data_IF_107329529237
#
_entry.id   IF_107329529237
#
_cell.length_a   1.000
_cell.length_b   1.000
_cell.length_c   1.000
_cell.angle_alpha   90.00
_cell.angle_beta   90.00
_cell.angle_gamma   90.00
#
_symmetry.space_group_name_H-M   'P 1'
#
loop_
_entity.id
_entity.type
_entity.pdbx_description
1 polymer ?
#
# COMPACT_ATOMS: atom_id res chain seq x y z
N UNK A 1 13.83 26.22 29.11
CA UNK A 1 13.23 24.96 28.74
C UNK A 1 12.38 24.53 27.76
N UNK A 2 12.76 24.43 26.32
CA UNK A 2 11.94 24.36 24.96
C UNK A 2 11.63 22.72 25.20
N UNK A 3 11.16 22.07 25.44
CA UNK A 3 10.45 20.87 25.34
C UNK A 3 9.35 21.22 24.02
N UNK A 4 10.06 20.97 23.03
CA UNK A 4 9.83 21.13 21.46
C UNK A 4 9.50 19.82 20.85
N UNK A 5 8.92 18.96 20.47
CA UNK A 5 8.17 18.16 19.19
C UNK A 5 8.70 17.14 18.87
N UNK A 6 8.68 16.49 19.89
CA UNK A 6 9.19 15.24 19.71
C UNK A 6 8.32 14.31 18.85
N UNK A 7 6.56 14.87 19.60
CA UNK A 7 5.41 13.76 18.59
C UNK A 7 5.13 14.12 17.29
N UNK A 8 5.25 15.12 16.98
CA UNK A 8 5.36 14.84 15.12
C UNK A 8 5.92 14.17 14.22
N UNK A 9 7.30 13.81 14.86
CA UNK A 9 8.46 12.93 13.69
C UNK A 9 8.01 12.18 14.29
N UNK A 10 7.16 11.73 15.69
CA UNK A 10 7.17 10.02 15.67
C UNK A 10 5.80 9.60 14.86
N UNK A 11 4.75 10.65 14.65
CA UNK A 11 3.62 10.28 13.94
C UNK A 11 4.22 9.66 12.50
N UNK A 12 5.25 11.17 11.62
CA UNK A 12 5.44 11.19 10.59
C UNK A 12 5.99 9.49 10.13
N UNK A 13 6.38 8.91 10.89
CA UNK A 13 7.65 8.09 11.09
C UNK A 13 6.50 6.89 10.81
N UNK A 14 5.67 6.77 11.86
CA UNK A 14 4.64 6.19 12.15
C UNK A 14 3.44 5.73 10.28
N UNK A 15 2.93 6.71 10.14
CA UNK A 15 2.11 6.82 8.81
C UNK A 15 3.09 6.37 7.56
N UNK A 16 4.57 6.26 8.18
CA UNK A 16 5.68 5.82 6.73
C UNK A 16 5.70 4.51 7.01
N UNK A 17 5.44 3.73 8.03
CA UNK A 17 6.19 2.20 8.60
C UNK A 17 4.68 1.56 7.83
N UNK A 18 3.19 2.47 8.40
CA UNK A 18 1.91 1.70 7.77
C UNK A 18 1.85 2.00 6.48
N UNK A 19 1.99 2.78 5.44
CA UNK A 19 2.42 3.05 3.92
C UNK A 19 3.64 1.93 2.98
N UNK A 20 4.25 1.55 4.03
CA UNK A 20 5.05 0.18 3.69
C UNK A 20 4.57 -0.64 4.06
N UNK A 21 4.17 -0.97 5.01
CA UNK A 21 3.26 -2.43 4.98
C UNK A 21 2.34 -2.53 4.25
N UNK A 22 1.21 -1.57 4.21
CA UNK A 22 0.35 -1.18 3.29
C UNK A 22 0.34 -1.40 1.61
N UNK A 23 1.42 -1.28 1.16
CA UNK A 23 2.23 -0.80 0.44
C UNK A 23 2.57 -2.67 -0.22
N UNK A 24 3.31 -3.25 0.73
CA UNK A 24 3.83 -5.00 0.71
C UNK A 24 3.15 -5.31 0.68
N UNK A 25 1.68 -5.45 1.12
CA UNK A 25 0.72 -6.37 1.68
C UNK A 25 -0.24 -6.70 0.21
N UNK A 26 -0.35 -5.13 -0.25
CA UNK A 26 -1.66 -4.53 -1.49
C UNK A 26 -0.78 -5.02 -2.78
N UNK A 27 0.48 -4.66 -3.02
CA UNK A 27 1.29 -4.68 -4.38
C UNK A 27 1.33 -6.95 -3.94
N UNK A 28 1.82 -7.43 -3.41
CA UNK A 28 1.49 -9.04 -3.12
C UNK A 28 0.21 -9.37 -3.44
N UNK A 29 -0.67 -9.21 -3.03
CA UNK A 29 -2.18 -9.40 -2.89
C UNK A 29 -2.46 -9.18 -4.29
N UNK A 30 -2.42 -8.00 -4.81
CA UNK A 30 -2.41 -8.06 -6.34
C UNK A 30 -2.20 -9.07 -7.54
N UNK A 31 -0.09 -9.30 -7.16
CA UNK A 31 0.02 -10.03 -7.62
C UNK A 31 -0.18 -11.55 -8.00
N UNK A 32 -0.61 -12.04 -6.27
CA UNK A 32 -1.41 -13.19 -6.18
C UNK A 32 -2.53 -13.47 -7.19
N UNK A 33 -3.31 -12.08 -6.72
CA UNK A 33 -4.65 -12.23 -7.70
C UNK A 33 -4.84 -12.00 -9.22
N UNK A 34 -3.40 -11.41 -9.78
CA UNK A 34 -2.86 -11.44 -11.10
C UNK A 34 -2.77 -12.32 -11.69
N UNK A 35 -1.86 -13.56 -10.47
CA UNK A 35 -1.66 -14.79 -11.00
C UNK A 35 -2.52 -15.81 -11.15
N UNK A 36 -3.87 -15.81 -9.78
CA UNK A 36 -4.82 -16.70 -9.84
C UNK A 36 -5.49 -16.18 -10.85
N UNK A 37 -6.24 -15.23 -11.65
CA UNK A 37 -7.18 -14.51 -12.68
C UNK A 37 -6.40 -15.12 -14.34
N UNK A 38 -5.28 -14.92 -14.01
CA UNK A 38 -3.79 -15.65 -15.27
C UNK A 38 -4.25 -17.03 -15.60
N UNK A 39 -4.57 -18.30 -14.31
CA UNK A 39 -4.31 -18.98 -14.24
C UNK A 39 -6.33 -19.56 -14.63
N UNK A 40 -6.69 -18.71 -13.80
CA UNK A 40 -8.56 -18.89 -14.05
C UNK A 40 -9.03 -18.08 -14.54
N UNK A 41 -8.89 -17.48 -16.07
CA UNK A 41 -9.75 -15.58 -16.47
C UNK A 41 -11.19 -15.84 -16.44
N UNK A 42 -10.89 -14.65 -15.75
CA UNK A 42 -12.58 -14.08 -14.98
C UNK A 42 -12.95 -14.39 -13.54
N UNK A 43 -12.03 -15.66 -12.95
CA UNK A 43 -12.66 -15.57 -11.34
C UNK A 43 -12.15 -14.95 -10.14
N UNK A 44 -11.20 -14.09 -10.39
CA UNK A 44 -11.03 -12.85 -9.76
C UNK A 44 -11.66 -11.82 -10.40
N UNK A 45 -11.74 -11.24 -11.25
CA UNK A 45 -12.28 -10.24 -11.86
C UNK A 45 -13.71 -10.48 -12.01
N UNK A 46 -14.07 -11.10 -11.96
CA UNK A 46 -15.60 -11.27 -11.44
C UNK A 46 -16.32 -11.19 -9.81
N UNK A 47 -15.08 -10.96 -9.04
CA UNK A 47 -15.43 -10.50 -7.34
C UNK A 47 -14.44 -9.21 -7.66
N UNK A 48 -13.95 -9.11 -7.64
CA UNK A 48 -12.85 -8.17 -7.26
C UNK A 48 -11.63 -7.56 -8.43
N UNK A 49 -11.82 -6.44 -9.01
CA UNK A 49 -11.16 -5.96 -10.30
C UNK A 49 -9.48 -5.62 -9.15
N UNK A 50 -8.63 -6.89 -9.79
CA UNK A 50 -7.21 -6.59 -8.92
C UNK A 50 -6.51 -5.19 -9.47
N UNK A 51 -7.03 -4.11 -10.60
CA UNK A 51 -6.97 -2.51 -10.15
C UNK A 51 -6.96 -1.92 -9.07
N UNK A 52 -8.04 -2.14 -8.42
CA UNK A 52 -7.80 -1.77 -7.00
C UNK A 52 -6.64 -1.59 -5.96
N UNK A 53 -6.28 -2.97 -5.88
CA UNK A 53 -5.40 -2.90 -5.18
C UNK A 53 -3.95 -2.76 -6.03
N UNK A 54 -3.59 -2.45 -7.07
CA UNK A 54 -2.76 -1.75 -7.71
C UNK A 54 -2.86 -0.21 -7.32
N UNK A 55 -4.06 0.55 -7.49
CA UNK A 55 -4.40 1.80 -6.83
C UNK A 55 -3.87 2.02 -5.68
N UNK A 56 -4.20 0.89 -4.79
CA UNK A 56 -4.06 1.03 -3.35
C UNK A 56 -2.34 1.60 -2.78
N UNK A 57 -1.93 0.14 -4.00
CA UNK A 57 -0.11 0.55 -3.83
C UNK A 57 0.58 1.30 -4.48
N UNK A 58 -0.27 2.22 -5.57
CA UNK A 58 0.63 3.24 -6.41
C UNK A 58 0.13 4.32 -5.40
N UNK A 59 -0.96 4.82 -4.73
CA UNK A 59 -0.91 5.52 -3.91
C UNK A 59 0.07 5.70 -2.84
N UNK A 60 0.09 4.16 -1.60
CA UNK A 60 0.65 4.67 -0.75
C UNK A 60 2.77 4.06 -1.37
N UNK A 61 3.24 4.25 -2.44
CA UNK A 61 4.17 4.27 -2.79
C UNK A 61 4.38 5.71 -3.63
N UNK A 62 3.57 6.56 -3.66
CA UNK A 62 3.58 7.97 -4.29
C UNK A 62 3.77 8.59 -2.44
N UNK A 63 3.01 8.26 -1.61
CA UNK A 63 3.12 9.41 -0.11
C UNK A 63 4.85 8.40 0.44
N UNK A 64 5.19 7.10 0.06
CA UNK A 64 6.65 7.21 0.37
C UNK A 64 7.40 7.92 -0.16
N UNK A 65 7.30 7.72 -1.13
CA UNK A 65 8.36 8.86 -1.87
C UNK A 65 8.35 10.17 -1.85
N UNK A 66 7.24 10.79 -1.77
CA UNK A 66 7.00 12.45 -1.44
C UNK A 66 7.09 12.46 0.27
N UNK A 67 7.40 11.83 0.81
CA UNK A 67 7.57 11.49 2.44
C UNK A 67 8.98 11.62 3.00
N UNK A 68 9.84 11.11 1.82
CA UNK A 68 11.35 10.38 1.89
C UNK A 68 12.33 11.59 1.80
#
# INVERSE_FOLDING_TARGET
MKMKFDFLQYEEKFWYGLAELVFRFTFIGFAVLLAIDYLVPGFVTNWLNPIWLLIIAIISAIILITKK
#
